data_IF_638620152234
#
_entry.id   IF_638620152234
#
_cell.length_a   1.000
_cell.length_b   1.000
_cell.length_c   1.000
_cell.angle_alpha   90.00
_cell.angle_beta   90.00
_cell.angle_gamma   90.00
#
_symmetry.space_group_name_H-M   'P 1'
#
loop_
_entity.id
_entity.type
_entity.pdbx_description
1 polymer ?
#
# COMPACT_ATOMS: atom_id res chain seq x y z
N UNK A 1 20.15 -6.26 -6.00
CA UNK A 1 19.50 -7.17 -6.78
C UNK A 1 18.52 -6.32 -7.51
N UNK A 2 17.87 -6.25 -8.68
CA UNK A 2 16.39 -5.57 -8.98
C UNK A 2 15.44 -5.98 -8.99
N UNK A 3 14.27 -5.38 -8.63
CA UNK A 3 12.90 -6.35 -8.41
C UNK A 3 12.37 -5.86 -9.90
N UNK A 4 12.34 -4.93 -9.55
CA UNK A 4 11.17 -4.20 -11.12
C UNK A 4 12.15 -3.25 -12.14
N UNK A 5 11.88 -3.55 -13.65
CA UNK A 5 12.58 -2.86 -14.33
C UNK A 5 11.23 -2.16 -15.68
N UNK A 6 11.14 -0.97 -15.33
CA UNK A 6 10.24 -0.43 -16.19
C UNK A 6 10.49 0.79 -16.77
N UNK A 7 10.18 0.38 -18.79
CA UNK A 7 10.68 1.22 -19.91
C UNK A 7 9.77 2.03 -20.20
N UNK A 8 9.89 3.15 -20.68
CA UNK A 8 8.85 4.23 -21.15
C UNK A 8 7.59 3.24 -21.22
N UNK A 9 6.75 3.66 -20.02
CA UNK A 9 5.73 3.24 -19.81
C UNK A 9 4.84 4.11 -19.72
N UNK A 10 3.91 3.87 -20.47
CA UNK A 10 2.54 4.61 -21.23
C UNK A 10 1.41 4.08 -21.27
N UNK A 11 0.11 4.63 -20.34
CA UNK A 11 -1.24 4.04 -20.49
C UNK A 11 -1.83 5.14 -21.01
N UNK A 12 -3.27 4.63 -21.78
CA UNK A 12 -4.37 5.65 -21.95
C UNK A 12 -5.34 4.99 -21.77
N UNK A 13 -6.59 6.21 -21.75
CA UNK A 13 -7.96 5.66 -21.89
C UNK A 13 -8.92 6.76 -22.37
N UNK A 14 -9.23 5.57 -23.32
CA UNK A 14 -10.50 6.62 -24.23
C UNK A 14 -9.52 7.87 -24.87
N UNK A 15 -8.54 7.52 -25.53
CA UNK A 15 -7.35 8.58 -25.73
C UNK A 15 -6.54 9.55 -25.37
N UNK A 16 -7.19 9.66 -23.97
CA UNK A 16 -6.08 10.71 -22.85
C UNK A 16 -5.46 9.73 -22.07
N UNK A 17 -4.25 10.50 -22.69
CA UNK A 17 -2.89 9.55 -21.76
C UNK A 17 -3.07 9.65 -20.40
N UNK A 18 -3.07 9.04 -19.37
CA UNK A 18 -2.91 8.93 -18.12
C UNK A 18 -1.36 8.74 -17.36
N UNK A 19 -0.53 8.26 -18.28
CA UNK A 19 0.98 8.29 -17.86
C UNK A 19 1.57 8.09 -19.34
N UNK A 20 2.61 8.89 -19.32
CA UNK A 20 3.36 9.44 -20.28
C UNK A 20 4.65 8.71 -20.73
N UNK A 21 5.23 7.50 -20.96
CA UNK A 21 6.80 7.56 -21.05
C UNK A 21 7.85 7.57 -19.83
N UNK A 22 7.11 6.85 -18.60
CA UNK A 22 8.06 6.60 -17.22
C UNK A 22 8.50 5.81 -17.24
N UNK A 23 9.66 5.81 -16.94
CA UNK A 23 10.79 4.97 -17.30
C UNK A 23 11.82 5.45 -15.07
N UNK A 24 11.61 3.53 -14.22
CA UNK A 24 12.44 4.24 -13.88
C UNK A 24 12.71 1.95 -13.25
N UNK A 25 13.66 1.87 -12.08
CA UNK A 25 13.61 0.91 -11.50
C UNK A 25 13.89 0.34 -10.46
N UNK A 26 13.09 -0.39 -9.80
CA UNK A 26 13.27 -0.72 -8.11
C UNK A 26 13.83 -2.57 -8.01
N UNK A 27 14.78 -1.51 -6.68
CA UNK A 27 15.46 -2.48 -5.81
C UNK A 27 14.85 -3.41 -4.73
N UNK A 28 15.57 -4.63 -4.26
CA UNK A 28 14.80 -5.11 -2.90
C UNK A 28 15.43 -4.66 -1.83
N UNK A 29 14.31 -4.11 -0.76
CA UNK A 29 15.12 -2.98 0.05
C UNK A 29 15.01 -1.48 0.20
N UNK A 30 14.44 -1.71 -0.75
CA UNK A 30 14.07 -0.05 -1.14
C UNK A 30 12.32 0.41 -0.43
N UNK A 31 12.85 1.50 -0.07
CA UNK A 31 11.52 2.64 0.74
C UNK A 31 11.31 3.67 -0.82
N UNK A 32 9.99 3.04 -1.63
CA UNK A 32 10.13 3.93 -2.74
C UNK A 32 8.74 4.48 -2.78
N UNK A 33 8.51 6.31 -2.77
CA UNK A 33 7.46 7.28 -2.97
C UNK A 33 6.87 6.86 -4.52
N UNK A 34 5.61 7.15 -4.82
CA UNK A 34 5.14 7.36 -6.00
C UNK A 34 4.80 8.93 -5.84
N UNK A 35 5.35 9.67 -6.15
CA UNK A 35 4.57 10.71 -5.91
C UNK A 35 3.91 11.61 -7.73
N UNK A 36 3.27 12.67 -7.33
CA UNK A 36 2.47 13.56 -8.44
C UNK A 36 0.95 13.99 -7.84
N UNK A 37 0.63 14.94 -8.67
CA UNK A 37 -0.42 15.91 -8.65
C UNK A 37 -1.71 14.75 -8.97
N UNK A 38 -2.89 15.14 -8.04
CA UNK A 38 -4.31 14.17 -8.19
C UNK A 38 -4.07 14.10 -9.57
N UNK A 39 -4.91 12.80 -9.81
CA UNK A 39 -5.30 12.26 -11.33
C UNK A 39 -4.20 12.09 -12.00
N UNK A 40 -2.81 12.20 -11.72
CA UNK A 40 -1.25 11.95 -12.45
C UNK A 40 -1.29 10.47 -12.88
N UNK A 41 -2.23 9.41 -12.02
CA UNK A 41 -1.69 8.16 -12.60
C UNK A 41 -1.21 7.45 -11.63
N UNK A 42 -0.92 7.72 -10.57
CA UNK A 42 -0.03 7.01 -9.49
C UNK A 42 -0.50 5.65 -8.99
N UNK A 43 -2.05 5.72 -8.80
CA UNK A 43 -2.93 4.72 -8.65
C UNK A 43 -2.82 3.51 -10.07
N UNK A 44 -2.82 4.56 -10.99
CA UNK A 44 -2.56 3.66 -12.38
C UNK A 44 -1.30 2.59 -12.67
N UNK A 45 0.05 3.28 -12.23
CA UNK A 45 1.09 2.93 -12.00
C UNK A 45 1.11 1.78 -11.07
N UNK A 46 0.94 1.94 -9.64
CA UNK A 46 0.65 0.80 -9.03
C UNK A 46 -0.13 -0.18 -9.53
N UNK A 47 -0.87 -0.51 -10.09
CA UNK A 47 -2.11 -1.58 -11.18
C UNK A 47 -0.79 -1.96 -12.13
N UNK A 48 -0.56 -1.13 -12.89
CA UNK A 48 0.55 -1.84 -13.74
C UNK A 48 1.79 -2.63 -13.39
N UNK A 49 2.56 -1.57 -11.77
CA UNK A 49 3.57 -2.33 -11.31
C UNK A 49 2.84 -4.13 -10.86
N UNK A 50 1.66 -4.20 -10.35
CA UNK A 50 1.03 -5.18 -9.83
C UNK A 50 0.72 -6.48 -10.69
N UNK A 51 0.29 -5.65 -12.17
CA UNK A 51 -0.05 -6.43 -13.31
C UNK A 51 -1.43 -6.52 -13.07
N UNK A 52 -2.56 -5.76 -12.55
CA UNK A 52 -3.53 -5.65 -12.34
C UNK A 52 -3.90 -4.94 -13.86
N UNK A 53 -3.64 -4.11 -14.41
CA UNK A 53 -3.43 -3.01 -15.71
C UNK A 53 -2.26 -3.08 -16.46
N UNK A 54 -2.83 -3.61 -17.52
CA UNK A 54 -1.34 -4.02 -18.72
C UNK A 54 -1.34 -2.23 -19.61
N UNK A 55 0.00 -2.09 -19.36
CA UNK A 55 0.72 -0.61 -19.85
C UNK A 55 0.28 -0.54 -21.39
N UNK A 56 -0.06 0.25 -22.34
CA UNK A 56 -0.38 0.91 -23.22
C UNK A 56 1.10 0.43 -24.41
N UNK A 57 1.85 1.46 -23.82
CA UNK A 57 3.29 1.27 -24.80
C UNK A 57 4.34 1.06 -23.70
N UNK A 58 5.50 0.77 -23.62
CA UNK A 58 6.76 0.56 -22.77
C UNK A 58 6.35 -1.01 -22.58
N UNK A 59 7.35 -1.69 -21.24
CA UNK A 59 7.83 -2.66 -21.28
C UNK A 59 7.90 -2.67 -19.71
N UNK A 60 7.19 -3.47 -18.43
CA UNK A 60 7.45 -4.15 -16.82
C UNK A 60 7.74 -5.34 -17.17
N UNK A 61 9.15 -5.42 -16.21
CA UNK A 61 9.89 -6.61 -16.21
C UNK A 61 9.98 -6.66 -14.73
N UNK A 62 9.36 -8.16 -14.34
CA UNK A 62 9.50 -8.14 -12.53
C UNK A 62 10.40 -9.56 -12.86
N UNK A 63 11.76 -9.81 -12.02
CA UNK A 63 12.68 -10.08 -11.90
C UNK A 63 12.72 -11.03 -11.00
N UNK A 64 11.40 -11.43 -10.32
CA UNK A 64 11.20 -12.09 -9.13
C UNK A 64 9.46 -12.46 -9.10
N UNK A 65 9.14 -13.73 -8.98
CA UNK A 65 7.87 -14.18 -8.89
C UNK A 65 7.25 -14.28 -6.92
N UNK A 66 8.08 -13.47 -6.59
CA UNK A 66 7.66 -12.86 -5.35
C UNK A 66 6.51 -12.71 -4.87
N UNK A 67 5.76 -13.17 -4.12
CA UNK A 67 4.04 -12.75 -3.80
C UNK A 67 4.27 -11.35 -2.94
N UNK A 68 3.21 -10.17 -3.12
CA UNK A 68 3.05 -9.02 -3.16
C UNK A 68 1.93 -8.59 -1.51
N UNK A 69 2.12 -7.85 -0.42
CA UNK A 69 1.05 -7.49 -0.49
C UNK A 69 0.71 -6.14 -0.60
N UNK A 70 -0.43 -5.74 -1.01
CA UNK A 70 -1.19 -4.60 -2.07
C UNK A 70 -2.47 -4.38 -0.73
N UNK A 71 -2.09 -3.10 -0.35
CA UNK A 71 -3.18 -2.22 0.11
C UNK A 71 -3.75 -1.35 -1.22
N UNK A 72 -4.67 -1.18 -1.17
CA UNK A 72 -5.26 -0.11 -2.73
C UNK A 72 -6.37 0.98 -1.75
N UNK A 73 -6.95 1.67 -2.80
CA UNK A 73 -8.33 2.83 -2.30
C UNK A 73 -8.91 2.00 -1.48
N UNK A 74 -9.23 0.96 -2.10
CA UNK A 74 -10.59 0.45 -1.67
C UNK A 74 -10.28 -1.05 -0.09
N UNK A 75 -10.44 -0.70 0.93
CA UNK A 75 -10.08 -2.02 2.08
C UNK A 75 -10.69 -3.26 1.57
N UNK A 76 -9.89 -4.08 1.29
CA UNK A 76 -10.34 -5.60 1.36
C UNK A 76 -11.30 -6.50 2.56
N UNK A 77 -12.27 -5.35 3.36
CA UNK A 77 -13.04 -5.38 4.27
C UNK A 77 -14.21 -5.94 3.74
N UNK A 78 -14.91 -7.03 4.49
CA UNK A 78 -16.22 -7.53 4.89
C UNK A 78 -17.17 -6.46 5.62
N UNK A 79 -17.85 -5.74 4.92
CA UNK A 79 -18.88 -4.67 5.71
C UNK A 79 -20.00 -5.29 6.96
N UNK A 80 -20.54 -6.45 6.06
CA UNK A 80 -21.00 -6.79 7.43
C UNK A 80 -20.62 -8.59 8.18
N UNK A 81 -19.00 -8.18 8.36
CA UNK A 81 -18.12 -8.91 9.12
C UNK A 81 -17.92 -8.03 9.98
N UNK A 82 -17.71 -8.31 11.73
CA UNK A 82 -16.98 -7.49 12.66
C UNK A 82 -15.59 -7.08 12.14
N UNK A 83 -15.05 -6.78 13.21
CA UNK A 83 -13.62 -6.30 12.79
C UNK A 83 -12.59 -7.90 13.43
N UNK A 84 -13.30 -8.37 13.98
CA UNK A 84 -13.05 -9.99 14.77
C UNK A 84 -13.15 -10.93 13.14
N UNK A 85 -14.06 -10.99 12.71
CA UNK A 85 -14.29 -11.78 12.13
C UNK A 85 -13.63 -11.19 10.14
N UNK A 86 -13.45 -10.46 10.53
CA UNK A 86 -12.52 -9.44 9.17
C UNK A 86 -11.00 -10.11 9.04
N UNK A 87 -10.68 -9.92 10.34
CA UNK A 87 -9.08 -10.35 10.82
C UNK A 87 -9.08 -12.18 10.74
N UNK A 88 -10.06 -12.77 11.09
CA UNK A 88 -9.46 -14.42 11.02
C UNK A 88 -9.83 -14.66 9.80
N UNK A 89 -11.26 -14.14 8.43
CA UNK A 89 -10.87 -14.63 7.54
C UNK A 89 -10.06 -13.94 6.34
N UNK A 90 -9.28 -13.09 7.10
CA UNK A 90 -7.99 -12.53 6.26
C UNK A 90 -6.76 -13.58 6.82
N UNK A 91 -7.00 -14.75 7.48
CA UNK A 91 -6.54 -15.34 8.20
C UNK A 91 -5.11 -14.99 9.53
N UNK A 92 -5.58 -14.20 9.96
CA UNK A 92 -4.91 -13.27 11.38
C UNK A 92 -5.37 -13.84 12.34
N UNK A 93 -5.35 -14.28 13.47
CA UNK A 93 -5.28 -14.72 14.68
C UNK A 93 -5.73 -13.95 16.11
N UNK A 94 -6.37 -13.85 16.65
CA UNK A 94 -6.56 -13.24 17.77
C UNK A 94 -5.75 -13.16 18.83
N UNK A 95 -4.23 -13.09 18.97
CA UNK A 95 -3.66 -13.33 19.29
C UNK A 95 -2.63 -11.45 19.90
N UNK A 96 -2.09 -11.46 21.24
CA UNK A 96 -1.15 -10.73 22.18
C UNK A 96 -0.79 -9.47 20.86
N UNK A 97 0.00 -9.92 19.97
CA UNK A 97 0.17 -8.89 18.98
C UNK A 97 -0.78 -8.20 18.22
N UNK A 98 -2.08 -8.60 17.76
CA UNK A 98 -3.15 -8.30 16.99
C UNK A 98 -4.29 -7.38 17.84
N UNK A 99 -4.01 -7.89 19.07
CA UNK A 99 -4.81 -7.05 20.10
C UNK A 99 -4.28 -5.80 20.58
N UNK A 100 -2.42 -5.77 20.36
CA UNK A 100 -1.76 -4.63 20.86
C UNK A 100 -1.70 -3.58 19.37
N UNK A 101 -2.18 -4.27 18.66
CA UNK A 101 -1.97 -3.43 17.34
C UNK A 101 -3.83 -2.33 17.35
N UNK A 102 -4.65 -3.46 17.80
CA UNK A 102 -6.17 -3.18 17.82
C UNK A 102 -6.40 -1.98 18.60
N UNK A 103 -5.48 -2.03 20.19
CA UNK A 103 -5.48 -0.63 21.11
C UNK A 103 -4.91 -0.01 20.57
N UNK A 104 -3.62 -0.06 19.86
CA UNK A 104 -2.82 1.14 19.32
C UNK A 104 -3.63 1.87 18.56
N UNK A 105 -4.10 0.87 17.46
CA UNK A 105 -5.08 1.90 16.34
C UNK A 105 -6.71 2.08 16.84
N UNK A 106 -7.14 2.71 18.63
CA UNK A 106 -7.89 2.80 19.06
C UNK A 106 -9.34 1.55 18.31
N UNK A 107 -8.94 0.69 18.21
CA UNK A 107 -9.98 -0.47 17.59
C UNK A 107 -10.94 -1.82 18.34
N UNK A 108 -9.78 -1.79 19.63
CA UNK A 108 -9.99 -2.91 20.50
C UNK A 108 -11.59 -3.22 21.20
N UNK A 109 -12.16 -1.76 21.59
CA UNK A 109 -13.22 -1.67 22.13
C UNK A 109 -14.50 -2.00 21.10
N UNK A 110 -13.84 -1.52 19.24
CA UNK A 110 -14.92 -2.17 18.54
C UNK A 110 -14.48 -3.57 17.75
N UNK A 111 -14.29 -4.52 18.50
CA UNK A 111 -13.72 -5.86 18.04
C UNK A 111 -15.16 -6.42 17.43
N UNK A 112 -16.15 -6.50 18.16
CA UNK A 112 -17.04 -7.24 17.60
C UNK A 112 -17.99 -6.57 16.94
N UNK A 113 -17.82 -5.13 16.71
CA UNK A 113 -18.95 -4.61 15.72
C UNK A 113 -18.62 -4.93 14.34
N UNK A 114 -19.50 -4.46 13.75
CA UNK A 114 -19.66 -4.77 12.05
C UNK A 114 -18.60 -3.63 11.41
N UNK A 115 -17.87 -3.80 10.59
CA UNK A 115 -17.18 -2.93 9.99
C UNK A 115 -17.54 -1.90 9.13
N UNK A 116 -18.68 -2.29 8.75
CA UNK A 116 -20.02 -1.00 8.09
C UNK A 116 -20.35 -0.13 8.85
N UNK A 117 -20.48 -0.20 9.97
CA UNK A 117 -20.63 1.23 11.34
C UNK A 117 -19.18 1.76 11.74
N UNK A 118 -18.00 1.20 11.03
CA UNK A 118 -16.87 2.27 11.18
C UNK A 118 -16.37 3.10 10.21
N UNK A 119 -15.88 4.44 10.79
CA UNK A 119 -15.79 5.46 10.23
C UNK A 119 -14.75 4.94 9.33
N UNK A 120 -14.15 5.78 8.08
CA UNK A 120 -13.14 5.38 7.30
C UNK A 120 -12.01 5.35 7.52
N UNK A 121 -11.30 6.21 8.29
CA UNK A 121 -10.31 6.47 9.12
C UNK A 121 -10.05 4.87 9.78
N UNK A 122 -11.28 4.67 10.60
CA UNK A 122 -10.71 3.00 11.35
C UNK A 122 -11.15 2.06 10.24
N UNK A 123 -12.03 2.07 9.50
CA UNK A 123 -11.84 0.98 8.39
C UNK A 123 -10.06 0.44 7.59
N UNK A 124 -9.43 1.89 7.36
CA UNK A 124 -8.38 2.50 7.30
C UNK A 124 -6.82 1.52 8.01
N UNK A 125 -7.05 1.96 9.12
CA UNK A 125 -6.19 1.45 10.28
C UNK A 125 -6.63 0.00 10.32
N UNK A 126 -7.54 -0.46 10.42
CA UNK A 126 -8.49 -1.96 9.91
C UNK A 126 -7.43 -2.72 9.26
N UNK A 127 -7.29 -2.10 7.91
CA UNK A 127 -6.30 -2.42 6.46
C UNK A 127 -5.38 -2.35 6.95
N UNK A 128 -4.53 -1.57 7.65
CA UNK A 128 -3.35 -1.46 7.88
C UNK A 128 -2.76 -2.78 8.84
N UNK A 129 -3.60 -3.62 9.84
CA UNK A 129 -3.31 -4.30 10.64
C UNK A 129 -2.97 -5.70 9.45
N UNK A 130 -3.38 -6.28 8.58
CA UNK A 130 -3.44 -7.38 7.62
C UNK A 130 -1.98 -6.77 6.88
N UNK A 131 -1.33 -5.43 6.34
CA UNK A 131 -0.57 -4.98 5.75
C UNK A 131 1.03 -5.06 6.81
N UNK A 132 0.63 -4.62 8.13
CA UNK A 132 1.48 -5.11 9.47
C UNK A 132 1.96 -6.61 9.86
N UNK A 133 1.16 -7.20 9.78
CA UNK A 133 0.94 -8.64 10.02
C UNK A 133 1.67 -9.30 8.75
N UNK A 134 1.84 -8.59 7.34
CA UNK A 134 2.22 -9.53 6.56
C UNK A 134 3.80 -9.47 6.19
N UNK A 135 3.97 -11.13 6.06
CA UNK A 135 5.32 -12.04 5.63
C UNK A 135 5.70 -11.44 4.18
N UNK A 136 5.11 -10.92 3.22
CA UNK A 136 5.98 -10.78 1.87
C UNK A 136 6.50 -9.92 1.77
N UNK A 137 7.61 -9.96 1.05
CA UNK A 137 9.14 -9.43 0.59
C UNK A 137 8.82 -8.05 0.16
N UNK A 138 7.68 -7.48 -0.62
CA UNK A 138 7.18 -6.40 -1.14
C UNK A 138 5.66 -6.24 -1.28
N UNK A 139 5.30 -5.11 -0.44
CA UNK A 139 4.39 -4.36 0.40
C UNK A 139 3.99 -3.12 -0.68
N UNK A 140 2.97 -3.12 -1.19
CA UNK A 140 2.20 -1.94 -2.10
C UNK A 140 1.28 -1.11 -1.48
N UNK A 141 1.34 0.28 -1.03
CA UNK A 141 0.19 1.21 -0.52
C UNK A 141 0.10 2.18 -1.62
N UNK A 142 -1.45 2.08 -1.42
CA UNK A 142 -2.24 3.70 -2.48
C UNK A 142 -2.62 4.44 -1.40
N UNK A 143 -1.79 5.17 -1.26
CA UNK A 143 -2.20 6.52 -0.43
C UNK A 143 -2.69 5.64 1.09
N UNK A 144 -1.31 4.91 1.60
CA UNK A 144 -1.77 4.65 3.09
C UNK A 144 -1.71 5.36 4.38
N UNK A 145 -1.82 7.14 4.51
CA UNK A 145 -1.46 7.78 5.34
C UNK A 145 -2.91 8.46 5.35
N UNK A 146 -3.51 8.92 4.24
CA UNK A 146 -5.31 9.15 4.18
C UNK A 146 -5.87 8.77 5.05
N UNK A 147 -6.82 9.55 6.07
CA UNK A 147 -7.46 9.58 7.20
C UNK A 147 -6.83 9.11 7.99
N UNK A 148 -5.94 8.68 8.44
CA UNK A 148 -5.28 8.32 9.50
C UNK A 148 -5.01 9.52 10.67
N UNK A 149 -5.25 9.73 11.79
CA UNK A 149 -4.73 10.65 12.73
C UNK A 149 -3.20 10.50 13.27
N UNK A 150 -2.56 10.83 13.79
CA UNK A 150 -0.74 11.41 13.54
C UNK A 150 -0.30 10.20 14.51
N UNK A 151 -0.82 9.52 15.55
CA UNK A 151 -0.47 8.37 16.25
C UNK A 151 -0.50 6.97 14.77
N UNK A 152 -1.77 7.29 14.68
CA UNK A 152 -1.75 5.98 13.30
C UNK A 152 -0.36 5.94 12.15
N UNK A 153 -0.32 7.36 11.77
CA UNK A 153 0.67 7.79 10.80
C UNK A 153 2.16 7.29 11.13
N UNK A 154 2.09 7.60 12.53
CA UNK A 154 3.77 7.21 13.13
C UNK A 154 4.10 5.97 13.56
N UNK A 155 2.67 5.13 13.85
CA UNK A 155 2.82 3.48 14.16
C UNK A 155 3.21 2.87 12.69
N UNK A 156 2.54 3.42 11.20
CA UNK A 156 2.70 3.41 10.03
C UNK A 156 4.17 3.48 9.58
N UNK A 157 4.56 4.70 10.02
CA UNK A 157 6.06 4.84 9.63
C UNK A 157 6.74 3.78 10.10
N UNK A 158 7.09 3.76 11.06
CA UNK A 158 7.36 2.94 12.21
C UNK A 158 7.90 1.37 11.31
N UNK A 159 6.75 0.76 11.04
CA UNK A 159 6.30 -0.47 10.59
C UNK A 159 7.39 -0.17 9.30
N UNK A 160 6.94 0.89 7.98
CA UNK A 160 8.29 0.98 6.92
C UNK A 160 9.47 0.90 6.79
N UNK A 161 9.71 1.68 8.42
CA UNK A 161 11.79 1.58 8.60
C UNK A 161 12.27 0.35 9.14
N UNK A 162 11.23 -0.22 10.25
CA UNK A 162 11.59 -1.73 10.26
C UNK A 162 11.80 -3.05 9.09
N UNK A 163 10.72 -2.32 7.69
CA UNK A 163 10.83 -3.55 6.67
C UNK A 163 12.01 -3.07 6.03
N UNK A 164 12.29 -2.13 5.96
CA UNK A 164 13.41 -1.43 5.33
C UNK A 164 14.78 -1.98 5.79
N UNK A 165 15.08 -2.18 7.45
CA UNK A 165 15.46 -2.93 8.14
C UNK A 165 15.74 -4.77 7.62
N UNK A 166 14.93 -5.28 7.37
CA UNK A 166 14.59 -6.51 6.39
C UNK A 166 14.76 -6.92 5.42
N UNK A 167 15.32 -5.92 4.77
CA UNK A 167 16.00 -6.06 3.70
C UNK A 167 14.67 -6.48 2.43
N UNK A 168 13.49 -5.73 2.66
CA UNK A 168 11.95 -5.83 2.31
C UNK A 168 11.18 -4.76 1.68
N UNK A 169 10.87 -4.79 0.53
CA UNK A 169 10.81 -3.11 -0.32
C UNK A 169 9.48 -2.67 -0.17
N UNK A 170 8.97 -1.84 0.19
CA UNK A 170 7.77 -0.73 0.14
C UNK A 170 7.88 0.29 -0.57
N UNK A 171 6.88 -0.33 -1.96
CA UNK A 171 6.30 1.23 -3.17
C UNK A 171 4.82 1.77 -2.67
N UNK A 172 4.72 3.02 -1.93
CA UNK A 172 3.73 3.62 -1.71
C UNK A 172 3.86 4.80 -2.53
N UNK A 173 2.26 5.35 -2.73
CA UNK A 173 1.95 6.94 -3.34
C UNK A 173 1.43 7.73 -1.52
N UNK A 174 1.77 8.97 -2.02
CA UNK A 174 1.43 9.65 -1.05
C UNK A 174 1.54 11.35 -1.09
N UNK A 175 0.11 12.16 -1.27
CA UNK A 175 1.00 13.48 -0.99
C UNK A 175 1.64 14.19 -0.05
N UNK A 176 1.45 13.61 1.22
CA UNK A 176 1.99 13.88 2.55
C UNK A 176 3.82 13.37 2.10
N UNK A 177 4.47 14.89 2.57
CA UNK A 177 5.91 14.91 2.67
C UNK A 177 6.39 13.97 4.06
N UNK A 178 7.14 12.83 3.84
CA UNK A 178 7.62 11.62 4.40
C UNK A 178 9.33 12.82 5.12
N UNK A 179 9.40 12.85 6.34
CA UNK A 179 10.84 13.21 6.62
C UNK A 179 11.88 12.36 6.57
N UNK A 180 11.33 10.90 6.08
CA UNK A 180 12.04 9.87 5.85
C UNK A 180 12.88 9.37 4.58
N UNK A 181 14.23 8.93 4.57
CA UNK A 181 14.89 8.60 3.89
C UNK A 181 14.26 7.68 2.77
N UNK A 182 13.27 8.02 1.76
CA UNK A 182 12.88 7.29 0.58
C UNK A 182 13.44 7.94 -1.28
N UNK A 183 13.40 6.93 -1.58
CA UNK A 183 13.67 7.21 -3.08
C UNK A 183 12.30 7.81 -3.70
N UNK A 184 12.48 8.71 -4.65
CA UNK A 184 11.32 9.18 -5.28
C UNK A 184 11.32 8.85 -6.73
N UNK A 185 9.82 8.58 -7.55
CA UNK A 185 9.78 8.48 -8.40
C UNK A 185 8.47 9.33 -8.65
N UNK A 186 8.59 10.87 -9.34
CA UNK A 186 7.84 11.65 -10.10
C UNK A 186 7.22 11.46 -11.18
N UNK A 187 5.63 11.50 -11.10
CA UNK A 187 5.27 10.85 -12.31
C UNK A 187 4.27 12.58 -12.71
N UNK A 188 4.39 13.17 -14.30
CA UNK A 188 4.15 14.13 -14.43
C UNK A 188 2.88 13.96 -14.97
N UNK A 189 1.33 13.85 -14.78
CA UNK A 189 0.38 13.43 -15.27
C UNK A 189 -0.19 14.33 -17.00
#
# INVERSE_FOLDING_TARGET
MQFIEAKNISYKINDRNILSNITFDIGFGELVKISGRNGSGKTTLLKIIIGLTKQTKGSIIKKSDEKLCFLGHKSCLKNYLSIRENLLVQGLKINAFNLDLLEKFNLKRLIDNSVGTLSFGQQKKLSLIRVINSKERIIILDEPFVGLDDESKSILRQFMDSIKKENRTVIFTSHIDLEDTYREIKIDG
#
